data_IF_663808415521
#
_entry.id   IF_663808415521
#
_cell.length_a   1.000
_cell.length_b   1.000
_cell.length_c   1.000
_cell.angle_alpha   90.00
_cell.angle_beta   90.00
_cell.angle_gamma   90.00
#
_symmetry.space_group_name_H-M   'P 1'
#
loop_
_entity.id
_entity.type
_entity.pdbx_description
1 polymer ?
#
# COMPACT_ATOMS: atom_id res chain seq x y z
N UNK A 1 -8.30 -28.39 19.90
CA UNK A 1 -7.11 -27.53 18.98
C UNK A 1 -7.88 -27.08 17.95
N UNK A 2 -7.80 -25.91 17.61
CA UNK A 2 -8.70 -25.32 16.08
C UNK A 2 -7.70 -25.35 15.21
N UNK A 3 -8.18 -25.95 14.39
CA UNK A 3 -7.06 -26.04 13.07
C UNK A 3 -7.34 -24.57 12.07
N UNK A 4 -8.22 -23.95 12.50
CA UNK A 4 -8.60 -22.75 11.86
C UNK A 4 -8.87 -21.65 12.38
N UNK A 5 -8.59 -20.31 12.02
CA UNK A 5 -8.84 -19.00 12.52
C UNK A 5 -9.66 -17.83 11.50
N UNK A 6 -10.53 -17.65 11.91
CA UNK A 6 -11.80 -16.90 11.23
C UNK A 6 -11.10 -15.49 11.19
N UNK A 7 -10.78 -15.46 9.75
CA UNK A 7 -9.97 -13.56 9.96
C UNK A 7 -10.91 -12.69 9.38
N UNK A 8 -11.12 -12.08 9.49
CA UNK A 8 -12.27 -10.40 9.14
C UNK A 8 -12.28 -10.01 7.90
N UNK A 9 -12.80 -9.37 7.19
CA UNK A 9 -12.77 -9.20 5.70
C UNK A 9 -11.30 -7.89 5.72
N UNK A 10 -12.04 -7.08 7.10
CA UNK A 10 -10.71 -5.79 7.08
C UNK A 10 -9.11 -6.22 6.98
N UNK A 11 -8.90 -7.24 7.71
CA UNK A 11 -7.58 -7.43 7.69
C UNK A 11 -7.51 -8.71 6.38
N UNK A 12 -8.15 -9.93 5.73
CA UNK A 12 -8.17 -10.45 4.68
C UNK A 12 -7.54 -9.83 3.53
N UNK A 13 -8.33 -8.32 3.30
CA UNK A 13 -8.46 -8.08 1.79
C UNK A 13 -7.34 -6.91 2.05
N UNK A 14 -6.47 -6.21 3.01
CA UNK A 14 -5.43 -5.81 3.07
C UNK A 14 -3.99 -6.80 2.33
N UNK A 15 -4.10 -7.91 3.08
CA UNK A 15 -3.07 -9.31 2.57
C UNK A 15 -3.29 -9.10 1.65
N UNK A 16 -4.52 -9.71 0.63
CA UNK A 16 -4.43 -9.87 -0.29
C UNK A 16 -3.96 -8.82 -1.87
N UNK A 17 -4.68 -7.84 -1.36
CA UNK A 17 -4.00 -6.22 -2.09
C UNK A 17 -2.28 -6.80 -1.97
N UNK A 18 -1.59 -6.78 -0.69
CA UNK A 18 0.16 -6.80 -0.51
C UNK A 18 0.47 -8.11 -1.57
N UNK A 19 -0.17 -9.03 -1.93
CA UNK A 19 0.30 -10.21 -2.24
C UNK A 19 -0.01 -9.65 -3.77
N UNK A 20 -0.98 -9.48 -4.24
CA UNK A 20 -1.43 -8.56 -5.62
C UNK A 20 -0.32 -7.64 -5.89
N UNK A 21 0.57 -7.36 -5.65
CA UNK A 21 2.10 -6.40 -5.67
C UNK A 21 3.01 -7.06 -6.22
N UNK A 22 2.64 -8.31 -5.78
CA UNK A 22 4.23 -9.32 -5.94
C UNK A 22 4.74 -9.21 -7.65
N UNK A 23 3.58 -9.89 -7.91
CA UNK A 23 3.79 -10.17 -9.58
C UNK A 23 4.19 -8.87 -10.20
N UNK A 24 3.73 -7.68 -10.12
CA UNK A 24 3.95 -6.20 -10.37
C UNK A 24 5.56 -5.51 -10.02
N UNK A 25 6.12 -6.10 -8.89
CA UNK A 25 7.69 -5.47 -8.34
C UNK A 25 8.50 -6.07 -10.04
N UNK A 26 7.96 -7.48 -10.48
CA UNK A 26 9.01 -7.86 -11.41
C UNK A 26 8.54 -6.85 -12.84
N UNK A 27 8.41 -6.25 -12.83
CA UNK A 27 8.27 -4.87 -14.24
C UNK A 27 8.86 -3.96 -13.77
N UNK A 28 9.92 -4.12 -14.29
CA UNK A 28 11.37 -2.73 -13.34
C UNK A 28 11.27 -1.83 -14.46
N UNK A 29 10.52 -2.04 -15.84
CA UNK A 29 11.34 -1.38 -17.36
C UNK A 29 9.92 -0.15 -17.66
N UNK A 30 10.08 0.88 -17.51
CA UNK A 30 9.46 1.88 -18.98
C UNK A 30 8.51 2.69 -17.61
N UNK A 31 7.25 3.29 -17.61
CA UNK A 31 6.23 3.86 -16.87
C UNK A 31 5.89 3.24 -15.66
N UNK A 32 5.94 1.82 -15.73
CA UNK A 32 5.13 0.68 -15.02
C UNK A 32 5.62 0.60 -12.89
N UNK A 33 7.02 0.89 -12.83
CA UNK A 33 7.41 1.63 -11.43
C UNK A 33 6.93 2.62 -11.05
N UNK A 34 7.06 3.69 -11.36
CA UNK A 34 6.23 5.02 -11.69
C UNK A 34 4.33 4.74 -10.84
N UNK A 35 4.07 4.29 -11.48
CA UNK A 35 2.71 4.01 -11.18
C UNK A 35 2.25 3.19 -10.46
N UNK A 36 3.31 2.25 -10.07
CA UNK A 36 3.56 1.26 -8.63
C UNK A 36 4.05 1.88 -7.39
N UNK A 37 4.71 3.30 -7.76
CA UNK A 37 5.10 3.90 -6.00
C UNK A 37 3.89 4.44 -6.04
N UNK A 38 3.19 4.82 -6.63
CA UNK A 38 2.20 5.89 -6.08
C UNK A 38 0.92 5.30 -5.71
N UNK A 39 0.69 3.75 -5.08
CA UNK A 39 -0.11 2.84 -4.93
C UNK A 39 0.27 2.87 -3.32
N UNK A 40 -1.11 3.30 -2.53
CA UNK A 40 -1.54 3.21 -1.26
C UNK A 40 -0.68 2.37 -0.26
N UNK A 41 -0.76 0.66 -1.01
CA UNK A 41 0.18 -0.39 -0.25
C UNK A 41 1.05 -0.43 -0.74
N UNK A 42 2.15 0.64 -1.43
CA UNK A 42 3.35 0.34 -2.10
C UNK A 42 4.78 -0.29 -0.40
N UNK A 43 4.51 0.65 0.10
CA UNK A 43 5.05 0.12 1.14
C UNK A 43 5.13 -1.06 1.85
N UNK A 44 4.31 -1.71 2.44
CA UNK A 44 3.71 -3.07 2.57
C UNK A 44 4.15 -4.17 1.68
N UNK A 45 3.61 -3.53 0.12
CA UNK A 45 4.15 -4.56 -0.75
C UNK A 45 5.86 -4.86 -0.84
N UNK A 46 6.25 -3.68 -0.64
CA UNK A 46 8.05 -3.65 -0.82
C UNK A 46 8.42 -3.97 0.51
N UNK A 47 7.84 -3.68 1.60
CA UNK A 47 8.71 -4.31 2.99
C UNK A 47 8.35 -5.74 2.97
N UNK A 48 7.40 -6.43 2.08
CA UNK A 48 7.18 -8.29 1.98
C UNK A 48 8.09 -8.41 0.93
N UNK A 49 8.34 -7.95 -0.22
CA UNK A 49 9.57 -8.17 -1.11
C UNK A 49 11.05 -7.95 -0.26
N UNK A 50 10.69 -7.26 0.18
CA UNK A 50 12.42 -7.58 0.89
C UNK A 50 12.48 -8.59 1.98
N UNK A 51 11.84 -9.40 2.98
CA UNK A 51 11.51 -10.03 3.65
C UNK A 51 11.12 -11.15 2.65
N UNK A 52 11.00 -11.84 0.99
CA UNK A 52 10.74 -12.90 0.42
C UNK A 52 12.27 -12.73 -0.25
N UNK A 53 12.78 -11.82 0.13
CA UNK A 53 14.03 -11.60 -0.92
C UNK A 53 14.81 -12.46 0.20
N UNK A 54 15.47 -12.03 1.68
CA UNK A 54 15.72 -12.19 2.73
C UNK A 54 15.77 -14.00 2.79
N UNK A 55 14.34 -14.08 2.87
CA UNK A 55 14.13 -15.78 2.97
C UNK A 55 14.22 -16.63 1.38
N UNK A 56 14.99 -16.13 0.63
CA UNK A 56 15.43 -16.58 -0.87
C UNK A 56 14.01 -16.91 -1.33
N UNK A 57 12.93 -16.35 -1.57
CA UNK A 57 11.69 -17.18 -2.40
C UNK A 57 11.54 -15.47 -3.49
N UNK A 58 12.44 -14.90 -3.35
CA UNK A 58 12.54 -13.82 -4.34
C UNK A 58 13.89 -13.31 -4.54
N UNK A 59 14.33 -12.31 -6.06
CA UNK A 59 15.79 -12.00 -6.41
C UNK A 59 15.62 -11.04 -5.38
N UNK A 60 17.09 -11.01 -4.68
CA UNK A 60 17.80 -9.74 -4.12
C UNK A 60 18.16 -8.89 -4.93
N UNK A 61 18.42 -9.25 -6.03
CA UNK A 61 18.66 -7.87 -7.18
C UNK A 61 17.33 -7.30 -7.18
N UNK A 62 16.35 -7.51 -7.60
CA UNK A 62 15.03 -7.46 -7.44
C UNK A 62 14.40 -6.21 -6.24
N UNK A 63 15.38 -6.59 -5.01
CA UNK A 63 14.48 -5.64 -4.15
C UNK A 63 16.02 -4.82 -3.97
N UNK A 64 16.97 -4.82 -4.10
CA UNK A 64 17.70 -4.00 -4.80
C UNK A 64 17.76 -2.72 -5.81
N UNK A 65 17.38 -3.18 -6.37
CA UNK A 65 16.56 -2.29 -7.48
C UNK A 65 15.63 -1.22 -6.95
N UNK A 66 14.53 -2.22 -6.37
CA UNK A 66 14.06 -1.22 -5.67
C UNK A 66 13.70 -0.23 -5.07
N UNK A 67 15.06 -0.73 -4.13
CA UNK A 67 15.65 0.04 -2.98
C UNK A 67 16.21 1.35 -3.71
N UNK A 68 17.30 1.46 -4.64
CA UNK A 68 17.95 2.46 -5.80
C UNK A 68 16.77 3.29 -6.63
N UNK A 69 15.93 3.00 -6.98
CA UNK A 69 14.36 3.44 -7.30
C UNK A 69 13.99 4.23 -6.53
N UNK A 70 13.54 4.17 -5.43
CA UNK A 70 12.55 4.85 -4.65
C UNK A 70 13.97 5.74 -3.84
N UNK A 71 14.75 5.44 -3.78
CA UNK A 71 15.94 6.43 -3.21
C UNK A 71 16.23 7.75 -4.44
N UNK A 72 16.18 7.41 -5.74
CA UNK A 72 16.27 8.35 -7.26
C UNK A 72 15.15 9.43 -6.57
N UNK A 73 13.63 8.85 -6.45
CA UNK A 73 12.23 9.36 -6.06
C UNK A 73 12.09 10.31 -4.82
N UNK A 74 14.01 10.09 -4.10
CA UNK A 74 13.47 10.91 -2.49
C UNK A 74 12.30 10.34 -1.72
N UNK A 75 11.82 9.28 -2.26
CA UNK A 75 10.89 8.62 -1.06
C UNK A 75 12.38 7.79 -0.41
N UNK A 76 11.88 8.23 0.99
CA UNK A 76 12.23 7.23 2.34
C UNK A 76 12.00 6.11 2.44
N UNK A 77 13.55 5.14 2.36
CA UNK A 77 13.45 3.34 2.24
C UNK A 77 12.48 3.07 4.02
N UNK A 78 13.08 3.92 4.97
CA UNK A 78 13.18 3.48 6.51
C UNK A 78 11.73 3.60 6.68
N UNK A 79 11.04 4.16 5.53
CA UNK A 79 9.34 4.13 5.99
C UNK A 79 8.64 4.94 6.83
N UNK A 80 9.24 5.97 6.93
CA UNK A 80 9.04 7.49 7.64
C UNK A 80 8.08 8.17 6.56
N UNK A 81 7.27 7.97 6.19
CA UNK A 81 5.95 8.26 5.80
C UNK A 81 5.21 8.47 6.68
N UNK A 82 5.04 9.74 7.12
CA UNK A 82 4.26 10.58 7.73
C UNK A 82 2.67 10.39 6.87
N UNK A 83 2.05 9.00 7.69
CA UNK A 83 1.01 9.19 6.69
C UNK A 83 -0.11 10.35 7.19
N UNK A 84 -0.14 11.14 5.89
CA UNK A 84 -0.96 12.01 5.39
C UNK A 84 -2.25 11.37 5.27
N UNK A 85 -2.82 10.24 5.87
CA UNK A 85 -4.36 10.01 6.18
C UNK A 85 -5.00 11.48 6.48
N UNK A 86 -4.87 12.55 6.28
CA UNK A 86 -5.83 13.75 6.59
C UNK A 86 -7.02 13.41 5.55
N UNK A 87 -8.12 12.57 6.12
CA UNK A 87 -9.11 12.30 5.26
C UNK A 87 -10.00 13.40 6.01
N UNK A 88 -9.70 14.33 4.80
CA UNK A 88 -10.63 15.65 5.24
C UNK A 88 -11.79 15.11 5.68
N UNK A 89 -12.85 15.08 6.57
CA UNK A 89 -13.73 14.49 7.35
C UNK A 89 -14.52 15.86 6.57
N UNK A 90 -15.26 15.69 5.19
CA UNK A 90 -16.20 16.44 4.69
C UNK A 90 -17.52 16.54 6.01
N UNK A 91 -17.08 17.56 6.85
CA UNK A 91 -18.16 18.24 7.63
C UNK A 91 -19.79 18.14 6.87
N UNK A 92 -20.18 17.27 6.75
CA UNK A 92 -21.76 17.00 6.56
C UNK A 92 -22.57 18.23 6.58
N UNK A 93 -22.80 19.63 5.73
CA UNK A 93 -23.37 20.57 6.21
C UNK A 93 -24.75 20.08 6.54
N UNK A 94 -25.49 20.53 7.78
CA UNK A 94 -26.81 19.82 7.87
C UNK A 94 -28.09 20.74 6.62
N UNK A 95 -28.72 19.72 6.66
CA UNK A 95 -29.18 20.30 5.38
C UNK A 95 -30.50 21.26 5.87
N UNK A 96 -30.85 22.77 5.99
CA UNK A 96 -31.66 23.19 6.72
C UNK A 96 -32.82 22.97 6.44
N UNK A 97 -33.68 22.53 7.00
CA UNK A 97 -35.35 22.20 6.54
C UNK A 97 -35.95 23.12 6.00
N UNK A 98 -37.11 23.84 5.03
CA UNK A 98 -37.31 24.83 4.90
C UNK A 98 -38.61 24.70 6.01
N UNK A 99 -39.04 26.07 6.34
CA UNK A 99 -39.87 26.88 7.12
C UNK A 99 -41.09 26.31 6.67
N UNK A 100 -42.12 25.40 7.26
CA UNK A 100 -43.95 25.30 6.77
C UNK A 100 -44.30 26.79 7.06
N UNK A 101 -44.86 27.19 6.40
CA UNK A 101 -46.32 28.15 5.66
C UNK A 101 -47.24 27.72 7.05
N UNK A 102 -47.11 29.20 7.97
CA UNK A 102 -48.21 29.42 8.98
C UNK A 102 -48.90 30.18 7.74
#
# INVERSE_FOLDING_TARGET
QVKRVAIPRRFSTPMREIWSLQPRFHNTKGKRPHRLLSHPRFRAGYDFLLLRADSGEADPELAAWWTRFQEQQGLDPTGNHKTSSGRRRRRRRPRKRPPANA
#
